data_IF_300639075866
#
_entry.id   IF_300639075866
#
_cell.length_a   1.000
_cell.length_b   1.000
_cell.length_c   1.000
_cell.angle_alpha   90.00
_cell.angle_beta   90.00
_cell.angle_gamma   90.00
#
_symmetry.space_group_name_H-M   'P 1'
#
loop_
_entity.id
_entity.type
_entity.pdbx_description
1 polymer ?
#
# COMPACT_ATOMS: atom_id res chain seq x y z
N UNK A 1 -9.33 -21.46 -34.82
CA UNK A 1 -8.24 -20.37 -34.49
C UNK A 1 -8.02 -18.84 -33.65
N UNK A 2 -9.85 -18.32 -33.76
CA UNK A 2 -9.98 -17.36 -33.19
C UNK A 2 -10.29 -17.49 -31.38
N UNK A 3 -10.66 -18.55 -31.54
CA UNK A 3 -11.44 -18.92 -29.87
C UNK A 3 -9.81 -19.16 -29.19
N UNK A 4 -8.67 -19.61 -29.62
CA UNK A 4 -7.54 -19.86 -28.58
C UNK A 4 -6.93 -18.33 -28.66
N UNK A 5 -6.98 -17.84 -29.51
CA UNK A 5 -6.20 -16.51 -29.64
C UNK A 5 -7.00 -15.48 -28.42
N UNK A 6 -8.37 -15.78 -28.35
CA UNK A 6 -9.11 -14.87 -27.25
C UNK A 6 -8.86 -15.61 -25.65
N UNK A 7 -9.08 -16.64 -25.69
CA UNK A 7 -8.56 -17.32 -24.19
C UNK A 7 -7.13 -17.31 -23.79
N UNK A 8 -5.88 -17.04 -24.60
CA UNK A 8 -4.63 -16.52 -24.51
C UNK A 8 -4.63 -14.83 -23.98
N UNK A 9 -5.09 -14.19 -24.45
CA UNK A 9 -5.13 -12.72 -24.53
C UNK A 9 -6.02 -12.49 -22.95
N UNK A 10 -7.36 -13.02 -22.99
CA UNK A 10 -8.13 -13.10 -21.47
C UNK A 10 -7.14 -13.62 -20.38
N UNK A 11 -6.52 -14.99 -20.47
CA UNK A 11 -5.50 -15.03 -19.73
C UNK A 11 -4.18 -14.23 -19.38
N UNK A 12 -3.59 -13.85 -20.44
CA UNK A 12 -2.40 -12.60 -20.53
C UNK A 12 -3.19 -11.38 -19.58
N UNK A 13 -4.29 -11.09 -19.89
CA UNK A 13 -4.41 -9.42 -19.21
C UNK A 13 -5.55 -9.96 -18.06
N UNK A 14 -5.22 -11.43 -17.42
CA UNK A 14 -5.67 -11.50 -16.07
C UNK A 14 -4.64 -11.44 -15.17
N UNK A 15 -3.63 -12.28 -16.26
CA UNK A 15 -1.73 -11.91 -15.41
C UNK A 15 -1.28 -10.73 -15.03
N UNK A 16 -1.37 -9.79 -15.50
CA UNK A 16 -1.12 -8.58 -15.64
C UNK A 16 -2.50 -7.68 -14.29
N UNK A 17 -3.21 -8.19 -13.59
CA UNK A 17 -4.14 -7.35 -12.90
C UNK A 17 -3.73 -8.65 -11.42
N UNK A 18 -3.13 -9.59 -11.09
CA UNK A 18 -3.16 -10.12 -9.75
C UNK A 18 -1.91 -9.75 -9.17
N UNK A 19 -1.83 -9.12 -8.79
CA UNK A 19 -0.37 -8.66 -7.90
C UNK A 19 -0.86 -8.05 -6.34
N UNK A 20 0.25 -8.33 -5.46
CA UNK A 20 -0.07 -7.35 -4.09
C UNK A 20 0.34 -5.84 -4.66
N UNK A 21 -0.32 -5.13 -4.31
CA UNK A 21 -0.05 -3.51 -4.48
C UNK A 21 0.98 -3.09 -2.90
N UNK A 22 2.07 -3.07 -2.71
CA UNK A 22 2.54 -2.14 -1.83
C UNK A 22 2.69 -0.70 -2.08
N UNK A 23 1.81 0.10 -1.15
CA UNK A 23 1.74 1.64 -1.45
C UNK A 23 2.23 2.00 0.42
N UNK A 24 3.15 3.12 -0.09
CA UNK A 24 3.52 3.78 1.23
C UNK A 24 4.33 5.27 0.31
N UNK A 25 4.58 6.03 1.91
CA UNK A 25 5.16 6.85 1.96
C UNK A 25 5.87 7.01 3.07
N UNK A 26 7.35 7.09 2.72
CA UNK A 26 8.78 6.98 3.92
C UNK A 26 9.00 8.41 3.02
N UNK A 27 9.13 9.22 4.89
CA UNK A 27 10.31 10.10 5.06
C UNK A 27 12.07 10.20 5.19
N UNK A 28 12.14 9.15 6.45
CA UNK A 28 13.51 8.79 6.65
C UNK A 28 13.93 7.53 6.16
N UNK A 29 13.06 6.55 5.76
CA UNK A 29 13.47 5.79 4.25
C UNK A 29 12.77 4.09 5.65
N UNK A 30 12.32 4.09 6.71
CA UNK A 30 12.07 3.35 7.53
C UNK A 30 11.17 2.61 7.24
N UNK A 31 9.77 3.42 6.64
CA UNK A 31 8.77 2.53 5.62
C UNK A 31 9.16 2.31 5.06
N UNK A 32 10.13 2.49 4.17
CA UNK A 32 10.39 2.17 2.85
C UNK A 32 10.75 0.77 3.14
N UNK A 33 11.87 0.12 4.03
CA UNK A 33 12.38 -0.81 4.19
C UNK A 33 11.46 -1.44 4.57
N UNK A 34 10.71 -1.45 5.54
CA UNK A 34 8.96 -2.43 5.78
C UNK A 34 8.82 -3.11 4.33
N UNK A 35 8.33 -1.85 3.72
CA UNK A 35 7.46 -2.33 2.30
C UNK A 35 8.66 -3.04 1.21
N UNK A 36 9.45 -3.10 1.72
CA UNK A 36 10.36 -3.87 0.64
C UNK A 36 10.46 -5.08 1.22
N UNK A 37 10.04 -5.16 2.82
CA UNK A 37 10.55 -6.70 2.85
C UNK A 37 9.17 -7.53 3.01
N UNK A 38 8.15 -6.67 3.23
CA UNK A 38 6.83 -7.18 2.52
C UNK A 38 6.74 -7.70 0.79
N UNK A 39 7.04 -7.36 0.35
CA UNK A 39 7.51 -7.53 -1.12
C UNK A 39 8.38 -8.50 -1.14
N UNK A 40 9.23 -8.39 -0.59
CA UNK A 40 10.17 -10.09 -1.05
C UNK A 40 9.46 -10.95 -0.18
N UNK A 41 8.64 -10.94 0.87
CA UNK A 41 7.88 -12.26 1.55
C UNK A 41 6.91 -12.59 0.61
N UNK A 42 6.40 -11.67 0.26
CA UNK A 42 5.29 -11.94 -1.33
C UNK A 42 5.73 -12.49 -2.26
N UNK A 43 6.94 -12.31 -2.79
CA UNK A 43 7.95 -12.94 -4.03
C UNK A 43 8.16 -14.05 -3.77
N UNK A 44 8.58 -14.13 -2.51
CA UNK A 44 8.74 -15.75 -1.80
C UNK A 44 8.40 -17.03 -2.24
N UNK A 45 6.58 -16.33 -2.23
CA UNK A 45 5.50 -16.98 -2.19
C UNK A 45 4.43 -17.09 -3.55
N UNK A 46 5.88 -16.37 -4.66
CA UNK A 46 5.13 -16.14 -5.67
C UNK A 46 4.14 -15.34 -6.41
N UNK A 47 3.68 -14.44 -5.20
CA UNK A 47 2.82 -13.15 -5.70
C UNK A 47 3.83 -12.35 -6.71
N UNK A 48 3.14 -11.91 -7.48
CA UNK A 48 3.63 -10.68 -7.86
C UNK A 48 3.71 -9.78 -7.28
N UNK A 49 4.40 -8.45 -7.00
CA UNK A 49 4.07 -7.37 -6.41
C UNK A 49 4.43 -6.10 -7.00
N UNK A 50 4.14 -5.09 -7.02
CA UNK A 50 4.16 -3.92 -7.55
C UNK A 50 4.16 -3.14 -6.42
N UNK A 51 5.38 -2.22 -6.11
CA UNK A 51 6.23 -1.07 -5.01
C UNK A 51 5.61 0.41 -5.29
N UNK A 52 4.92 1.24 -4.82
CA UNK A 52 4.53 1.92 -5.45
C UNK A 52 4.58 3.00 -3.86
N UNK A 53 4.90 4.76 -4.18
CA UNK A 53 4.77 5.53 -3.45
C UNK A 53 3.98 6.38 -4.10
N UNK A 54 3.96 7.94 -3.05
CA UNK A 54 3.10 9.22 -3.73
C UNK A 54 4.07 10.60 -3.53
N UNK A 55 4.10 11.73 -4.25
CA UNK A 55 4.63 12.64 -4.26
C UNK A 55 4.54 13.40 -2.87
N UNK A 56 5.86 14.14 -2.42
CA UNK A 56 5.67 15.16 -1.08
C UNK A 56 4.58 16.11 -1.40
N UNK A 57 4.10 16.12 -0.79
CA UNK A 57 3.07 17.73 -0.34
C UNK A 57 3.71 18.35 0.20
N UNK A 58 4.14 19.32 0.12
CA UNK A 58 4.63 20.40 1.03
C UNK A 58 4.01 22.08 0.92
N UNK A 59 3.83 22.52 1.83
CA UNK A 59 3.48 23.70 1.48
C UNK A 59 3.99 24.95 1.07
N UNK A 60 5.10 24.89 0.69
CA UNK A 60 6.19 25.65 -0.31
C UNK A 60 5.88 25.10 -1.72
N UNK A 61 5.17 24.01 -1.93
CA UNK A 61 5.36 23.01 -3.75
C UNK A 61 3.86 23.72 -4.15
N UNK A 62 3.98 25.07 -5.02
CA UNK A 62 2.84 25.42 -5.57
C UNK A 62 3.22 24.47 -6.54
N UNK A 63 4.24 24.15 -7.07
CA UNK A 63 4.25 23.72 -8.37
C UNK A 63 4.18 21.69 -8.49
N UNK A 64 3.63 21.08 -9.05
CA UNK A 64 3.34 19.62 -9.69
C UNK A 64 4.24 19.14 -9.41
N UNK A 65 4.67 18.28 -8.33
CA UNK A 65 5.70 17.82 -8.87
C UNK A 65 5.67 16.51 -10.24
N UNK A 66 6.54 16.29 -11.06
CA UNK A 66 6.78 15.53 -12.33
C UNK A 66 5.74 13.82 -11.65
N UNK A 67 4.83 13.94 -12.89
CA UNK A 67 4.33 12.90 -12.74
C UNK A 67 4.94 11.43 -12.63
N UNK A 68 6.35 11.28 -12.96
CA UNK A 68 7.42 10.20 -12.72
C UNK A 68 8.53 11.08 -11.79
N UNK A 69 8.90 10.29 -10.56
CA UNK A 69 9.93 10.54 -9.80
C UNK A 69 11.69 10.42 -10.44
N UNK A 70 12.34 11.42 -10.77
CA UNK A 70 13.22 11.42 -11.25
C UNK A 70 14.64 10.33 -10.68
N UNK A 71 14.26 9.60 -9.59
CA UNK A 71 14.91 8.88 -8.81
C UNK A 71 13.83 7.66 -7.51
N UNK A 72 13.71 6.52 -7.28
CA UNK A 72 13.24 6.06 -6.16
C UNK A 72 12.01 5.42 -6.92
N UNK A 73 10.48 4.81 -5.72
CA UNK A 73 9.73 4.54 -6.45
C UNK A 73 8.82 4.58 -7.52
N UNK A 74 8.63 4.47 -8.63
CA UNK A 74 7.35 4.65 -9.24
C UNK A 74 6.00 5.17 -8.19
N UNK A 75 5.67 6.42 -8.57
CA UNK A 75 3.99 7.42 -8.36
C UNK A 75 3.07 6.27 -8.32
N UNK A 76 2.24 5.56 -7.68
CA UNK A 76 1.08 4.90 -7.64
C UNK A 76 0.02 5.97 -8.71
N UNK A 77 -0.48 5.00 -9.19
CA UNK A 77 -1.94 5.38 -9.92
C UNK A 77 -3.13 4.96 -9.52
N UNK A 78 -4.25 5.12 -9.94
CA UNK A 78 -5.22 4.72 -9.27
C UNK A 78 -5.76 3.29 -10.48
N UNK A 79 -5.23 3.21 -11.50
CA UNK A 79 -4.60 2.26 -12.11
C UNK A 79 -4.54 0.86 -11.15
N UNK A 80 -2.87 1.16 -10.90
CA UNK A 80 -2.68 0.07 -9.82
C UNK A 80 -3.42 -0.42 -8.32
N UNK A 81 -4.47 0.77 -8.35
CA UNK A 81 -5.61 0.06 -7.29
C UNK A 81 -6.28 -0.46 -7.59
N UNK A 82 -7.38 -0.39 -8.85
CA UNK A 82 -8.22 -0.98 -9.44
C UNK A 82 -7.89 -2.10 -9.97
N UNK A 83 -6.64 -2.47 -10.29
CA UNK A 83 -6.24 -3.55 -10.83
C UNK A 83 -5.19 -4.90 -9.62
N UNK A 84 -5.13 -3.92 -8.63
CA UNK A 84 -4.38 -5.05 -7.50
C UNK A 84 -5.31 -5.99 -6.87
N UNK A 85 -5.15 -7.36 -6.69
CA UNK A 85 -5.59 -8.29 -5.82
C UNK A 85 -5.79 -8.05 -4.34
N UNK A 86 -4.53 -7.23 -3.48
CA UNK A 86 -4.45 -6.77 -2.75
C UNK A 86 -3.26 -5.76 -2.40
N UNK A 87 -4.18 -4.95 -1.30
CA UNK A 87 -3.05 -4.05 -0.95
C UNK A 87 -2.55 -4.10 0.71
N UNK A 88 -1.07 -3.78 0.47
CA UNK A 88 -0.21 -3.58 1.46
C UNK A 88 -0.31 -1.63 1.86
N UNK A 89 -0.17 -1.13 2.73
CA UNK A 89 -0.84 0.51 2.92
C UNK A 89 0.25 0.82 3.95
N UNK A 90 1.19 1.99 3.48
CA UNK A 90 2.01 1.75 4.78
C UNK A 90 2.19 3.70 5.08
N UNK A 91 2.60 4.25 5.71
CA UNK A 91 3.01 5.17 6.27
C UNK A 91 3.71 5.84 7.58
N UNK A 92 4.75 6.44 7.59
CA UNK A 92 5.27 6.94 8.89
C UNK A 92 4.22 7.54 9.77
N UNK A 93 4.06 7.94 11.19
CA UNK A 93 3.73 8.51 12.00
C UNK A 93 3.68 9.69 11.60
N UNK A 94 2.35 10.64 11.76
CA UNK A 94 2.46 12.10 11.88
C UNK A 94 1.26 12.39 12.77
N UNK A 95 2.14 12.71 14.14
CA UNK A 95 1.15 13.21 15.33
C UNK A 95 -0.16 11.97 15.34
N UNK A 96 0.61 10.46 15.70
CA UNK A 96 -0.99 9.61 16.09
C UNK A 96 -1.64 9.05 13.86
N UNK A 97 -1.27 9.97 13.18
CA UNK A 97 -1.81 9.82 11.62
C UNK A 97 -0.94 9.44 10.77
N UNK A 98 -1.85 9.03 9.46
CA UNK A 98 -1.05 9.03 7.99
C UNK A 98 -0.57 10.28 8.01
N UNK A 99 0.70 10.49 6.88
CA UNK A 99 1.75 11.36 6.14
C UNK A 99 0.62 12.10 5.31
N UNK A 100 0.68 13.64 5.57
CA UNK A 100 -0.31 14.09 4.32
C UNK A 100 -0.08 13.86 2.94
N UNK A 101 1.15 13.34 2.56
CA UNK A 101 1.65 13.32 1.29
C UNK A 101 0.16 12.11 0.97
N UNK A 102 0.92 11.01 1.84
CA UNK A 102 -0.56 9.49 1.39
C UNK A 102 -1.90 10.03 1.52
N UNK A 103 -2.01 10.97 2.74
CA UNK A 103 -3.30 11.01 2.55
C UNK A 103 -3.93 12.17 1.38
N UNK A 104 -3.02 12.86 0.88
CA UNK A 104 -3.76 13.39 -0.01
C UNK A 104 -3.81 13.00 -1.65
N UNK A 105 -3.19 11.63 -1.67
CA UNK A 105 -3.63 10.77 -2.34
C UNK A 105 -4.59 10.12 -2.19
N UNK A 106 -4.68 9.58 -1.40
CA UNK A 106 -6.19 8.55 -1.15
C UNK A 106 -7.26 9.53 -0.86
N UNK A 107 -7.31 10.56 -0.48
CA UNK A 107 -8.45 11.53 -0.78
C UNK A 107 -8.73 11.71 -2.28
N UNK A 108 -7.75 11.42 -3.22
CA UNK A 108 -8.25 11.83 -4.74
C UNK A 108 -8.98 10.22 -5.20
N UNK A 109 -9.12 9.32 -4.33
CA UNK A 109 -9.46 8.12 -4.58
C UNK A 109 -11.36 8.12 -4.28
N UNK A 110 -11.90 9.17 -4.25
CA UNK A 110 -13.40 9.13 -3.83
C UNK A 110 -13.93 8.63 -5.72
N UNK A 111 -14.11 8.74 -6.24
CA UNK A 111 -14.22 8.04 -7.39
C UNK A 111 -14.34 6.12 -7.45
N UNK A 112 -13.40 6.07 -6.98
CA UNK A 112 -13.06 4.60 -6.96
C UNK A 112 -13.54 4.08 -5.80
N UNK A 113 -13.94 4.83 -4.54
CA UNK A 113 -15.12 4.86 -3.53
C UNK A 113 -16.93 4.18 -4.31
N UNK A 114 -16.79 5.41 -4.55
CA UNK A 114 -17.76 5.81 -5.71
C UNK A 114 -18.52 4.52 -6.16
N UNK A 115 -17.53 3.99 -7.13
CA UNK A 115 -17.67 2.45 -7.91
C UNK A 115 -17.24 1.11 -7.42
N UNK A 116 -17.05 1.44 -5.85
CA UNK A 116 -16.34 0.32 -5.21
C UNK A 116 -15.03 -0.50 -5.61
N UNK A 117 -14.19 -0.10 -6.27
CA UNK A 117 -13.43 -0.69 -7.07
C UNK A 117 -12.33 -1.23 -5.98
N UNK A 118 -12.38 -1.02 -4.68
CA UNK A 118 -11.66 -1.85 -3.59
C UNK A 118 -12.42 -3.14 -3.36
N UNK A 119 -13.66 -2.82 -3.14
CA UNK A 119 -14.17 -3.84 -2.18
C UNK A 119 -13.89 -5.44 -2.76
N UNK A 120 -13.65 -6.12 -1.42
CA UNK A 120 -13.56 -7.12 -0.72
C UNK A 120 -11.82 -7.89 -1.42
N UNK A 121 -10.90 -6.77 -1.48
CA UNK A 121 -10.24 -6.59 -1.49
C UNK A 121 -9.30 -7.38 -0.31
N UNK A 122 -8.46 -7.96 -0.06
CA UNK A 122 -7.71 -7.99 1.30
C UNK A 122 -6.48 -6.68 1.60
N UNK A 123 -6.30 -6.49 2.92
CA UNK A 123 -5.73 -5.20 3.43
C UNK A 123 -5.05 -5.34 4.37
N UNK A 124 -3.49 -4.96 4.44
CA UNK A 124 -3.08 -4.79 5.61
C UNK A 124 -1.94 -3.21 5.92
N UNK A 125 -2.26 -3.20 6.69
CA UNK A 125 -1.10 -2.16 6.99
C UNK A 125 -0.09 -2.03 8.02
N UNK A 126 0.95 -0.76 7.64
CA UNK A 126 2.29 -1.27 8.60
C UNK A 126 2.83 0.61 8.87
N UNK A 127 3.31 0.54 9.71
CA UNK A 127 3.39 2.46 9.79
C UNK A 127 5.04 1.70 10.78
N UNK A 128 6.33 2.83 10.78
CA UNK A 128 7.41 2.82 11.24
C UNK A 128 7.44 4.50 12.02
N UNK A 129 8.03 4.21 13.79
CA UNK A 129 7.25 5.08 14.51
C UNK A 129 9.16 5.37 14.91
N UNK A 130 9.55 6.56 15.54
CA UNK A 130 10.64 7.44 16.06
C UNK A 130 10.90 6.69 17.59
N UNK A 131 9.79 6.24 18.66
CA UNK A 131 9.71 5.75 19.66
C UNK A 131 8.74 4.75 19.92
N UNK A 132 9.12 4.24 20.57
CA UNK A 132 8.03 2.94 21.25
C UNK A 132 6.70 3.47 21.86
N UNK A 133 5.31 3.03 21.24
CA UNK A 133 4.37 3.58 21.15
C UNK A 133 4.28 5.13 20.37
N UNK A 134 4.68 5.64 20.01
CA UNK A 134 4.90 6.95 19.82
C UNK A 134 3.66 7.49 18.36
N UNK A 135 2.64 6.34 18.78
CA UNK A 135 1.39 6.85 17.41
C UNK A 135 1.21 4.99 16.37
N UNK A 136 2.13 4.20 16.83
CA UNK A 136 1.85 3.05 15.62
C UNK A 136 0.56 3.02 15.75
N UNK A 137 -0.25 2.61 17.07
CA UNK A 137 -1.80 1.86 16.85
C UNK A 137 -2.54 2.84 16.76
N UNK A 138 -2.61 4.18 16.50
CA UNK A 138 -3.47 5.29 16.03
C UNK A 138 -3.10 5.66 14.40
N UNK A 139 -2.09 5.61 13.66
CA UNK A 139 -1.24 5.40 12.78
C UNK A 139 -2.33 4.33 11.71
N UNK A 140 -1.65 3.25 12.38
CA UNK A 140 -2.33 1.83 11.98
C UNK A 140 -4.17 1.95 11.98
N UNK A 141 -4.48 2.20 13.04
CA UNK A 141 -6.27 2.55 12.92
C UNK A 141 -6.63 3.40 11.85
N UNK A 142 -6.03 4.75 11.50
CA UNK A 142 -5.82 5.55 10.55
C UNK A 142 -5.70 5.06 9.06
N UNK A 143 -5.27 4.07 8.95
CA UNK A 143 -4.81 3.25 7.64
C UNK A 143 -5.53 2.41 7.48
N UNK A 144 -6.20 1.47 8.42
CA UNK A 144 -7.36 0.99 8.56
C UNK A 144 -8.85 0.97 8.31
N UNK A 145 -9.02 2.23 8.97
CA UNK A 145 -10.37 2.89 8.75
C UNK A 145 -10.34 3.78 7.06
N UNK A 146 -9.34 3.78 6.05
CA UNK A 146 -9.39 3.76 4.90
C UNK A 146 -9.88 2.86 4.24
N UNK A 147 -9.66 1.39 4.73
CA UNK A 147 -9.97 0.23 3.77
C UNK A 147 -11.12 0.27 4.30
N UNK A 148 -11.61 -0.22 5.68
CA UNK A 148 -13.13 0.02 5.99
C UNK A 148 -13.97 0.53 4.87
N UNK A 149 -14.01 2.03 5.05
CA UNK A 149 -14.45 2.78 3.86
C UNK A 149 -14.50 2.23 2.30
N UNK A 150 -13.77 1.42 1.97
CA UNK A 150 -13.43 1.04 0.48
C UNK A 150 -14.42 -0.41 0.38
N UNK A 151 -14.66 -1.12 2.01
CA UNK A 151 -15.29 -2.80 1.69
C UNK A 151 -13.82 -3.40 1.56
N UNK A 152 -12.93 -2.82 2.18
CA UNK A 152 -12.10 -3.70 2.12
C UNK A 152 -12.23 -5.03 3.10
N UNK A 153 -11.12 -6.61 3.06
CA UNK A 153 -10.72 -7.36 3.93
C UNK A 153 -9.55 -6.53 5.17
N UNK A 154 -9.50 -6.46 6.05
CA UNK A 154 -8.06 -6.22 6.88
C UNK A 154 -7.93 -7.41 7.11
N UNK A 155 -6.39 -8.05 6.89
CA UNK A 155 -6.12 -8.90 7.62
C UNK A 155 -4.79 -8.57 8.62
N UNK A 156 -4.80 -9.19 9.46
CA UNK A 156 -3.79 -9.21 10.56
C UNK A 156 -2.13 -10.61 10.46
N UNK A 157 -1.21 -9.91 11.50
CA UNK A 157 -0.71 -11.15 11.52
C UNK A 157 -1.24 -12.06 12.51
N UNK A 158 -0.76 -13.42 12.53
CA UNK A 158 -0.91 -14.44 13.30
C UNK A 158 -0.03 -14.37 14.26
N UNK A 159 -0.52 -14.53 15.66
CA UNK A 159 0.15 -14.61 16.66
C UNK A 159 1.24 -16.17 16.21
N UNK A 160 0.74 -16.87 15.66
CA UNK A 160 1.83 -18.33 15.37
C UNK A 160 2.62 -17.82 14.82
N UNK A 161 2.97 -16.83 14.36
CA UNK A 161 4.47 -16.62 13.42
C UNK A 161 5.91 -16.38 14.72
N UNK A 162 6.68 -17.40 15.14
CA UNK A 162 7.20 -17.40 15.96
C UNK A 162 8.18 -15.63 16.25
N UNK A 163 9.04 -15.29 14.92
CA UNK A 163 9.43 -14.07 15.21
C UNK A 163 8.62 -13.10 16.10
N UNK A 164 7.17 -13.16 16.34
CA UNK A 164 6.28 -11.74 16.68
C UNK A 164 6.96 -12.43 18.92
N UNK A 165 7.42 -13.70 18.75
CA UNK A 165 8.03 -13.67 20.44
C UNK A 165 9.45 -13.34 20.99
N UNK A 166 10.09 -12.69 19.75
CA UNK A 166 11.67 -12.79 19.88
C UNK A 166 12.14 -11.31 19.88
N UNK A 167 11.21 -10.52 19.34
CA UNK A 167 11.28 -9.22 19.25
C UNK A 167 11.33 -8.39 20.82
N UNK A 168 12.07 -7.77 20.86
CA UNK A 168 11.99 -6.64 22.01
C UNK A 168 11.79 -5.35 21.95
N UNK A 169 11.50 -5.12 20.57
CA UNK A 169 10.68 -3.96 19.97
C UNK A 169 9.30 -3.92 20.75
N UNK A 170 8.36 -3.49 20.44
CA UNK A 170 6.80 -3.53 21.07
C UNK A 170 5.37 -3.53 19.82
N UNK A 171 6.21 -4.45 18.92
CA UNK A 171 5.54 -4.63 17.70
C UNK A 171 5.54 -4.57 16.87
#
# INVERSE_FOLDING_TARGET
>A
SSRTHNIINNKKVNMEKNYLLVLFYSASGSVKKIAHAIADGAEDVGIKVKIRTVPKVSAKNEKVEANIPETGEVYCTKDDLINCSGLALGSPTRFGSMASSLKYFLDSTGDLWATNALEDKPGIVFTSTGSMHGGQETTLFNLITFMLHHGMIVAGSPYSISELHKTKSGG
#
